data_IF_025439372961
#
_entry.id   IF_025439372961
#
_cell.length_a   1.000
_cell.length_b   1.000
_cell.length_c   1.000
_cell.angle_alpha   90.00
_cell.angle_beta   90.00
_cell.angle_gamma   90.00
#
_symmetry.space_group_name_H-M   'P 1'
#
loop_
_entity.id
_entity.type
_entity.pdbx_description
1 polymer ?
#
# COMPACT_ATOMS: atom_id res chain seq x y z
N UNK A 1 -48.82 40.31 18.46
CA UNK A 1 -48.08 39.72 18.24
C UNK A 1 -47.38 39.33 16.84
N UNK A 2 -46.59 40.09 16.31
CA UNK A 2 -45.97 40.50 14.73
C UNK A 2 -45.48 39.10 14.69
N UNK A 3 -45.34 38.56 13.88
CA UNK A 3 -44.03 37.76 13.70
C UNK A 3 -43.52 38.20 11.68
N UNK A 4 -42.62 39.34 11.83
CA UNK A 4 -41.94 39.61 10.99
C UNK A 4 -40.91 38.41 10.26
N UNK A 5 -41.03 38.15 8.82
CA UNK A 5 -40.53 37.66 8.58
C UNK A 5 -40.02 37.99 6.88
N UNK A 6 -39.32 39.01 6.80
CA UNK A 6 -38.54 39.40 5.71
C UNK A 6 -37.67 38.52 4.99
N UNK A 7 -38.05 38.63 3.40
CA UNK A 7 -37.88 38.23 2.31
C UNK A 7 -36.28 39.17 2.46
N UNK A 8 -35.36 38.53 2.27
CA UNK A 8 -34.14 38.92 1.22
C UNK A 8 -34.03 37.46 0.17
N UNK A 9 -33.83 38.03 -1.25
CA UNK A 9 -33.34 37.46 -2.47
C UNK A 9 -31.89 37.28 -2.77
N UNK A 10 -31.37 36.37 -3.28
CA UNK A 10 -30.39 36.63 -3.99
C UNK A 10 -28.91 35.32 -4.00
N UNK A 11 -29.44 34.38 -4.94
CA UNK A 11 -28.84 33.96 -6.52
C UNK A 11 -27.18 34.41 -6.08
N UNK A 12 -26.41 33.04 -6.06
CA UNK A 12 -25.18 32.87 -6.55
C UNK A 12 -25.37 31.51 -7.64
N UNK A 13 -25.35 31.58 -8.91
CA UNK A 13 -25.64 30.30 -9.61
C UNK A 13 -23.72 29.95 -9.31
N UNK A 14 -23.58 28.13 -9.27
CA UNK A 14 -22.54 27.95 -9.01
C UNK A 14 -22.42 27.02 -10.52
N UNK A 15 -21.64 28.29 -11.11
CA UNK A 15 -21.80 27.40 -12.76
C UNK A 15 -20.45 27.48 -12.95
N UNK A 16 -19.50 26.26 -12.93
CA UNK A 16 -18.19 26.44 -13.29
C UNK A 16 -17.69 25.20 -13.93
N UNK A 17 -18.06 25.64 -15.31
CA UNK A 17 -17.82 24.68 -16.72
C UNK A 17 -16.35 23.30 -16.10
N UNK A 18 -17.27 22.01 -16.30
CA UNK A 18 -15.94 21.01 -16.28
C UNK A 18 -15.00 21.40 -17.87
N UNK A 19 -14.37 22.40 -17.30
CA UNK A 19 -13.27 22.39 -18.31
C UNK A 19 -12.41 21.77 -18.02
N UNK A 20 -12.02 20.18 -18.99
CA UNK A 20 -10.84 19.28 -18.81
C UNK A 20 -9.20 20.23 -19.12
N UNK A 21 -8.78 20.85 -17.77
CA UNK A 21 -7.52 21.25 -18.02
C UNK A 21 -6.84 20.18 -17.53
N UNK A 22 -5.84 19.86 -18.61
CA UNK A 22 -4.54 19.50 -18.11
C UNK A 22 -3.96 20.35 -17.99
N UNK A 23 -3.99 19.83 -16.23
CA UNK A 23 -2.74 20.94 -15.13
C UNK A 23 -1.60 20.65 -15.51
N UNK A 24 -1.09 21.42 -16.43
CA UNK A 24 0.46 21.40 -15.99
C UNK A 24 0.63 21.77 -15.07
N UNK A 25 1.96 20.74 -14.06
CA UNK A 25 2.13 20.90 -12.92
C UNK A 25 3.15 22.02 -12.87
N UNK A 26 2.64 23.29 -12.47
CA UNK A 26 2.68 24.71 -12.23
C UNK A 26 4.19 24.68 -10.91
N UNK A 27 5.17 24.83 -10.67
CA UNK A 27 6.14 25.56 -10.13
C UNK A 27 5.82 25.03 -8.84
N UNK A 28 4.95 25.60 -8.08
CA UNK A 28 4.17 25.96 -6.94
C UNK A 28 3.50 24.50 -6.32
N UNK A 29 3.68 23.21 -7.13
CA UNK A 29 2.75 21.83 -6.48
C UNK A 29 3.67 21.10 -5.63
N UNK A 30 3.17 21.07 -4.25
CA UNK A 30 3.79 20.27 -3.53
C UNK A 30 3.43 18.61 -3.56
N UNK A 31 4.95 17.83 -3.35
CA UNK A 31 4.21 16.52 -3.45
C UNK A 31 2.98 15.94 -2.70
N UNK A 32 2.52 14.64 -3.13
CA UNK A 32 1.17 14.49 -2.27
C UNK A 32 0.30 15.01 -2.48
N UNK A 33 0.32 16.04 -2.62
CA UNK A 33 -1.10 16.85 -2.51
C UNK A 33 -1.66 17.42 -3.73
N UNK A 34 -3.05 17.49 -3.19
CA UNK A 34 -3.82 17.69 -4.80
C UNK A 34 -4.67 18.41 -4.49
N UNK A 35 -4.97 19.21 -4.94
CA UNK A 35 -6.24 20.56 -5.12
C UNK A 35 -7.63 19.91 -5.76
N UNK A 36 -8.71 19.91 -4.65
CA UNK A 36 -10.19 19.46 -5.22
C UNK A 36 -10.67 20.89 -6.18
N UNK A 37 -11.44 21.28 -7.15
CA UNK A 37 -12.33 22.09 -7.30
C UNK A 37 -13.54 23.05 -6.42
N UNK A 38 -13.41 21.90 -4.92
CA UNK A 38 -13.66 22.74 -3.63
C UNK A 38 -12.85 24.25 -3.21
N UNK A 39 -11.51 24.12 -3.68
CA UNK A 39 -10.45 24.98 -2.90
C UNK A 39 -9.89 24.07 -1.46
N UNK A 40 -10.69 23.00 -1.50
CA UNK A 40 -9.84 22.33 -0.33
C UNK A 40 -8.41 20.97 -0.59
N UNK A 41 -7.27 21.06 0.12
CA UNK A 41 -6.39 20.24 -0.33
C UNK A 41 -6.40 18.73 0.35
N UNK A 42 -5.64 18.12 -0.32
CA UNK A 42 -6.05 16.66 -0.03
C UNK A 42 -4.19 16.27 0.14
N UNK A 43 -4.06 15.48 0.94
CA UNK A 43 -2.64 14.92 0.77
C UNK A 43 -2.54 12.93 1.09
N UNK A 44 -2.14 12.56 0.26
CA UNK A 44 -2.21 10.82 0.44
C UNK A 44 -0.76 10.65 0.23
N UNK A 45 -0.07 9.43 -0.16
CA UNK A 45 0.54 9.11 0.46
C UNK A 45 1.18 7.13 -0.35
N UNK A 46 1.55 7.45 -1.56
CA UNK A 46 1.41 6.46 -2.35
C UNK A 46 2.85 5.63 -2.34
N UNK A 47 3.33 4.54 -1.94
CA UNK A 47 4.58 3.72 -1.98
C UNK A 47 4.64 2.74 -2.60
N UNK A 48 5.76 2.41 -3.70
CA UNK A 48 5.49 1.61 -4.46
C UNK A 48 6.44 0.28 -3.67
N UNK A 49 7.24 1.03 -3.89
CA UNK A 49 8.40 -0.28 -2.73
C UNK A 49 7.47 -1.16 -1.35
N UNK A 50 7.12 -0.26 -0.61
CA UNK A 50 6.38 -0.84 0.53
C UNK A 50 4.81 -1.35 -0.13
N UNK A 51 4.01 -0.78 -1.46
CA UNK A 51 2.78 -1.15 -1.60
C UNK A 51 2.14 -1.00 -1.06
N UNK A 52 2.17 0.23 -0.10
CA UNK A 52 1.22 0.90 0.45
C UNK A 52 0.54 2.30 0.42
N UNK A 53 -0.76 2.33 -0.08
CA UNK A 53 -1.34 3.62 -0.50
C UNK A 53 -2.48 3.84 1.43
N UNK A 54 -2.06 5.72 1.77
CA UNK A 54 -2.74 5.68 2.48
C UNK A 54 -3.65 7.55 2.52
N UNK A 55 -4.52 7.52 2.79
CA UNK A 55 -5.35 8.57 2.81
C UNK A 55 -4.74 9.31 4.14
N UNK A 56 -3.96 10.29 3.95
CA UNK A 56 -3.52 11.33 5.28
C UNK A 56 -4.40 12.14 5.52
N UNK A 57 -5.56 12.89 5.04
CA UNK A 57 -6.38 13.82 5.16
C UNK A 57 -7.09 14.81 4.16
N UNK A 58 -7.63 15.88 4.72
CA UNK A 58 -7.83 16.66 3.94
C UNK A 58 -7.33 18.17 4.99
N UNK A 59 -6.96 19.10 4.07
CA UNK A 59 -6.55 20.43 4.62
C UNK A 59 -7.14 21.64 4.57
N UNK A 60 -6.68 22.80 4.80
CA UNK A 60 -7.25 24.39 4.22
C UNK A 60 -6.67 24.59 3.51
N UNK A 61 -4.94 24.23 3.71
CA UNK A 61 -3.89 25.09 3.40
C UNK A 61 -3.06 23.72 2.43
N UNK A 62 -2.68 24.69 1.50
CA UNK A 62 -1.23 23.29 0.49
C UNK A 62 0.09 23.14 1.44
N UNK A 63 -0.07 24.03 2.07
CA UNK A 63 1.43 24.14 2.99
C UNK A 63 1.28 23.13 4.37
N UNK A 64 -0.11 22.66 5.02
CA UNK A 64 -0.19 21.87 5.63
C UNK A 64 -0.72 20.61 5.36
N UNK A 65 -1.31 20.42 4.11
CA UNK A 65 -1.58 18.99 3.03
C UNK A 65 -0.29 18.15 3.06
N UNK A 66 1.09 19.74 2.78
CA UNK A 66 2.85 19.33 2.33
C UNK A 66 3.71 18.50 3.46
N UNK A 67 2.89 19.29 4.63
CA UNK A 67 3.71 18.99 5.87
C UNK A 67 3.54 17.58 6.55
N UNK A 68 2.21 17.59 6.09
CA UNK A 68 1.22 15.86 6.39
C UNK A 68 1.87 14.76 5.67
N UNK A 69 2.41 15.06 4.24
CA UNK A 69 2.83 14.05 3.59
C UNK A 69 4.21 13.96 4.17
N UNK A 70 4.90 15.13 4.24
CA UNK A 70 6.13 14.64 4.25
C UNK A 70 6.69 14.14 5.95
N UNK A 71 5.65 14.11 6.93
CA UNK A 71 5.62 13.61 8.28
C UNK A 71 5.23 11.91 8.31
N UNK A 72 4.32 11.74 7.04
CA UNK A 72 3.98 9.91 6.22
C UNK A 72 5.59 9.38 5.70
N UNK A 73 6.00 10.54 5.09
CA UNK A 73 7.18 10.17 4.16
C UNK A 73 8.77 9.58 4.93
N UNK A 74 8.72 10.39 5.53
CA UNK A 74 9.87 10.02 6.78
C UNK A 74 9.38 8.47 7.54
N UNK A 75 7.81 8.42 7.96
CA UNK A 75 7.46 7.40 8.86
C UNK A 75 7.59 6.36 8.09
N UNK A 76 7.38 6.24 6.89
CA UNK A 76 6.93 5.40 5.92
C UNK A 76 8.54 4.47 5.24
N UNK A 77 9.42 5.81 5.08
CA UNK A 77 10.77 5.21 4.16
C UNK A 77 12.40 5.36 5.20
N UNK A 78 11.77 6.49 6.06
CA UNK A 78 12.81 7.00 7.18
C UNK A 78 13.24 8.41 7.25
N UNK A 79 14.21 9.20 7.43
CA UNK A 79 15.02 10.49 7.70
C UNK A 79 15.76 10.87 6.68
N UNK A 80 16.14 9.95 5.73
CA UNK A 80 16.44 10.47 4.73
C UNK A 80 15.60 10.85 3.30
N UNK A 81 14.32 10.39 3.62
CA UNK A 81 13.26 10.65 2.16
C UNK A 81 13.32 12.34 2.17
N UNK A 82 13.38 12.23 0.59
CA UNK A 82 12.80 13.78 0.12
C UNK A 82 11.58 14.11 0.66
N UNK A 83 11.83 14.96 1.45
CA UNK A 83 10.79 15.86 1.60
C UNK A 83 10.57 17.46 0.94
N UNK A 84 9.12 17.98 1.00
CA UNK A 84 8.84 19.31 0.72
C UNK A 84 9.73 20.20 1.28
N UNK A 85 9.62 19.97 2.85
CA UNK A 85 10.60 20.98 3.83
C UNK A 85 11.32 20.57 4.28
N UNK A 86 12.50 20.85 4.36
CA UNK A 86 13.96 20.71 5.22
C UNK A 86 14.19 20.22 6.49
N UNK A 87 12.68 20.77 6.92
CA UNK A 87 13.01 21.08 8.95
C UNK A 87 11.47 20.15 9.06
N UNK A 88 11.51 18.93 8.49
CA UNK A 88 10.21 17.98 9.03
C UNK A 88 11.13 16.93 10.40
N UNK A 89 11.13 17.75 11.43
CA UNK A 89 10.82 16.85 12.75
C UNK A 89 9.54 16.11 12.88
N UNK A 90 9.73 14.72 12.79
CA UNK A 90 8.57 13.60 12.84
C UNK A 90 8.59 13.04 14.68
N UNK A 91 7.03 13.32 15.39
CA UNK A 91 7.13 12.55 16.51
C UNK A 91 6.85 11.40 15.74
N UNK A 92 7.87 10.26 16.65
CA UNK A 92 7.20 8.70 16.63
C UNK A 92 5.87 8.40 17.13
N UNK A 93 5.57 9.17 18.61
CA UNK A 93 4.53 8.80 19.23
C UNK A 93 3.24 9.33 18.38
N UNK A 94 2.99 10.04 16.94
CA UNK A 94 1.75 10.37 16.68
C UNK A 94 0.49 9.40 16.19
N UNK A 95 -0.36 9.65 16.28
CA UNK A 95 -1.21 8.57 16.07
C UNK A 95 -1.02 8.03 14.36
N UNK A 96 -0.57 9.07 13.29
CA UNK A 96 -0.36 8.83 12.38
C UNK A 96 0.95 8.11 11.93
N UNK A 97 2.10 7.70 13.06
CA UNK A 97 2.89 6.85 13.20
C UNK A 97 3.03 5.79 13.38
N UNK A 98 1.54 5.58 14.50
CA UNK A 98 1.28 4.28 14.73
C UNK A 98 0.46 3.60 13.96
N UNK A 99 -0.53 4.04 13.24
CA UNK A 99 -1.58 3.61 11.99
C UNK A 99 -0.35 3.22 10.59
N UNK A 100 0.78 4.05 10.84
CA UNK A 100 2.11 3.81 9.85
C UNK A 100 2.15 2.61 10.25
N UNK A 101 3.03 2.56 11.26
CA UNK A 101 3.55 0.83 11.67
C UNK A 101 2.79 -0.18 11.72
N UNK A 102 1.28 0.27 12.26
CA UNK A 102 0.44 -1.18 11.92
C UNK A 102 0.51 -1.41 10.85
N UNK A 103 0.21 -0.60 9.53
CA UNK A 103 0.67 -1.27 8.03
C UNK A 103 1.56 -1.93 7.93
N UNK A 104 2.70 -1.37 8.50
CA UNK A 104 4.14 -1.85 7.88
C UNK A 104 4.36 -3.35 8.22
N UNK A 105 3.49 -3.46 9.59
CA UNK A 105 3.51 -4.72 10.84
C UNK A 105 2.92 -5.72 10.13
N UNK A 106 1.59 -4.96 9.87
CA UNK A 106 0.68 -6.14 8.79
C UNK A 106 1.60 -6.95 7.56
N UNK A 107 1.72 -5.86 6.92
CA UNK A 107 2.44 -6.51 5.45
C UNK A 107 3.76 -7.47 5.74
N UNK A 108 4.32 -7.34 7.00
CA UNK A 108 5.58 -7.87 7.19
C UNK A 108 5.39 -9.24 7.80
N UNK A 109 4.33 -9.47 8.68
CA UNK A 109 3.39 -10.66 8.73
C UNK A 109 2.62 -11.37 7.53
N UNK A 110 1.97 -10.82 6.89
CA UNK A 110 1.60 -11.40 5.32
C UNK A 110 2.77 -12.11 4.65
N UNK A 111 3.70 -11.26 4.49
CA UNK A 111 5.26 -11.89 3.72
C UNK A 111 5.94 -12.72 4.43
N UNK A 112 5.89 -12.94 5.57
CA UNK A 112 6.49 -14.10 6.37
C UNK A 112 5.60 -15.68 6.52
N UNK A 113 3.98 -15.45 6.70
CA UNK A 113 3.61 -16.43 6.36
C UNK A 113 3.37 -16.53 4.57
N UNK A 114 3.00 -16.11 3.69
CA UNK A 114 3.17 -16.27 2.46
C UNK A 114 4.74 -17.30 2.40
N UNK A 115 5.69 -16.90 2.82
CA UNK A 115 7.15 -17.38 2.72
C UNK A 115 7.04 -19.52 2.99
N UNK A 116 6.78 -18.80 5.05
CA UNK A 116 6.59 -20.10 5.41
C UNK A 116 5.66 -20.88 5.01
N UNK A 117 4.29 -20.49 3.99
CA UNK A 117 3.58 -21.49 3.65
C UNK A 117 4.24 -22.25 1.91
N UNK A 118 5.21 -21.22 1.23
CA UNK A 118 6.02 -21.98 0.52
C UNK A 118 6.99 -22.36 0.47
N UNK A 119 7.53 -22.60 1.67
CA UNK A 119 8.71 -23.54 2.16
C UNK A 119 8.09 -24.99 2.61
N UNK A 120 7.12 -24.90 3.35
CA UNK A 120 6.02 -26.01 3.45
C UNK A 120 6.04 -26.61 2.19
N UNK A 121 5.34 -25.93 1.63
CA UNK A 121 4.72 -27.14 0.17
C UNK A 121 6.00 -27.53 -0.71
N UNK A 122 7.33 -26.77 -0.49
CA UNK A 122 8.67 -27.51 -1.62
C UNK A 122 8.99 -28.60 -0.64
N UNK A 123 9.32 -28.33 0.97
CA UNK A 123 9.60 -30.12 1.97
C UNK A 123 8.60 -30.75 1.46
N UNK A 124 6.69 -30.60 1.32
CA UNK A 124 6.55 -31.55 0.77
C UNK A 124 6.35 -31.90 -0.34
N UNK A 125 6.52 -31.14 -1.66
CA UNK A 125 6.74 -31.59 -3.12
C UNK A 125 7.81 -32.95 -2.89
N UNK A 126 9.55 -32.18 -2.16
CA UNK A 126 10.28 -33.13 -2.35
C UNK A 126 10.30 -34.22 -1.82
N UNK A 127 9.60 -34.46 0.12
CA UNK A 127 9.08 -35.29 0.05
C UNK A 127 8.40 -36.65 -0.80
N UNK A 128 7.61 -36.10 -1.48
CA UNK A 128 6.73 -36.48 -2.65
C UNK A 128 7.39 -36.85 -3.72
N UNK A 129 8.48 -36.41 -3.99
CA UNK A 129 9.16 -36.77 -5.42
C UNK A 129 10.76 -38.01 -4.56
N UNK A 130 10.81 -37.83 -3.62
CA UNK A 130 11.78 -39.34 -2.70
C UNK A 130 10.87 -40.29 -2.54
N UNK A 131 9.35 -40.42 -2.38
CA UNK A 131 8.71 -41.39 -2.27
C UNK A 131 8.12 -41.98 -3.18
N UNK A 132 8.22 -41.13 -4.72
CA UNK A 132 7.76 -41.78 -5.97
C UNK A 132 8.76 -42.46 -6.58
N UNK A 133 10.23 -41.94 -6.17
CA UNK A 133 11.56 -42.22 -6.24
C UNK A 133 11.44 -43.40 -5.61
N UNK A 134 11.37 -43.52 -4.13
CA UNK A 134 11.86 -45.08 -4.05
C UNK A 134 10.47 -45.88 -4.04
N UNK A 135 10.00 -46.03 -5.12
CA UNK A 135 8.46 -46.82 -5.38
C UNK A 135 8.92 -47.06 -6.49
N UNK A 136 9.36 -46.68 -7.26
CA UNK A 136 9.89 -47.30 -9.05
C UNK A 136 11.00 -47.73 -8.74
N UNK A 137 12.24 -47.44 -7.78
CA UNK A 137 12.90 -48.28 -7.77
C UNK A 137 12.90 -49.47 -6.98
N UNK A 138 12.21 -49.80 -6.03
CA UNK A 138 11.84 -50.84 -5.68
C UNK A 138 10.69 -51.31 -7.03
N UNK A 139 9.92 -51.02 -8.05
CA UNK A 139 9.75 -52.17 -8.64
C UNK A 139 10.21 -52.50 -10.29
N UNK A 140 11.85 -51.85 -10.00
CA UNK A 140 12.84 -52.16 -11.19
C UNK A 140 13.28 -53.13 -10.42
N UNK A 141 13.98 -53.08 -9.46
CA UNK A 141 14.74 -54.15 -8.84
C UNK A 141 13.64 -55.80 -9.14
N UNK A 142 12.47 -55.84 -8.46
CA UNK A 142 11.37 -57.07 -7.87
C UNK A 142 11.10 -57.16 -9.60
N UNK A 143 11.25 -56.38 -10.50
CA UNK A 143 10.71 -56.94 -11.88
C UNK A 143 12.00 -57.92 -12.71
N UNK A 144 13.12 -57.20 -12.32
CA UNK A 144 14.30 -58.44 -12.99
C UNK A 144 14.83 -59.59 -12.16
N UNK A 145 14.08 -59.50 -10.92
CA UNK A 145 13.96 -61.24 -10.13
C UNK A 145 13.18 -62.16 -10.87
N UNK A 146 11.88 -61.66 -10.85
CA UNK A 146 10.37 -62.55 -11.84
C UNK A 146 11.00 -62.74 -13.36
N UNK A 147 12.19 -61.95 -14.05
CA UNK A 147 12.54 -62.45 -15.34
C UNK A 147 13.80 -63.63 -14.68
N UNK A 148 14.75 -63.92 -14.32
CA UNK A 148 15.54 -64.93 -13.52
C UNK A 148 14.52 -66.16 -13.07
N UNK A 149 13.42 -66.16 -12.48
CA UNK A 149 13.16 -67.41 -11.77
C UNK A 149 12.05 -68.15 -12.85
N UNK A 150 11.88 -67.98 -14.01
CA UNK A 150 11.26 -68.34 -14.90
C UNK A 150 11.52 -69.16 -16.29
N UNK A 151 12.92 -68.86 -15.87
CA UNK A 151 13.92 -69.40 -16.96
C UNK A 151 15.13 -70.80 -16.54
N UNK A 152 14.72 -71.81 -15.72
CA UNK A 152 15.07 -72.87 -14.83
C UNK A 152 13.48 -73.69 -15.82
#
# INVERSE_FOLDING_TARGET
MEINFQKHQQKEAISTKFKGRKRSKGPNSFVGVRQRPSGKWIAEIKDTTQKIRMWLGTYETAEEAARAYDQAAVLLRGSNTRTNFLTTRVSHDSPLASRIRNLLNIKKTANEKSLDFQVKMQKRAIFMKNYFLMITKVNFSTATLFKVTLLV
#
